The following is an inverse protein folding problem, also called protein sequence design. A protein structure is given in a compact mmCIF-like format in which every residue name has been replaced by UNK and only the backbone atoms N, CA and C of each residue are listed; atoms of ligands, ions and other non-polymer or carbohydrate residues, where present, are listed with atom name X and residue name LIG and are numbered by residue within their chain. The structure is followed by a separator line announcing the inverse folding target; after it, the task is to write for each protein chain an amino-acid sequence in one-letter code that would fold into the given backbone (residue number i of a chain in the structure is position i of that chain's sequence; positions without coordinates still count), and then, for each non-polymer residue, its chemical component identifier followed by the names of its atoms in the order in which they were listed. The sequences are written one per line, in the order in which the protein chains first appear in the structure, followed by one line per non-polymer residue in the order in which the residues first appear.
data_IF_181682196194
#
_entry.id   IF_181682196194
#
_cell.length_a   1.000
_cell.length_b   1.000
_cell.length_c   1.000
_cell.angle_alpha   90.00
_cell.angle_beta   90.00
_cell.angle_gamma   90.00
#
_symmetry.space_group_name_H-M   'P 1'
#
loop_
_entity.id
_entity.type
_entity.pdbx_description
1 polymer ?
#
# COMPACT_ATOMS: atom_id res chain seq x y z
N UNK A 1 -0.35 -10.03 -16.09
CA UNK A 1 -1.74 -10.02 -14.94
C UNK A 1 -2.73 -9.18 -14.85
N UNK A 2 -3.98 -9.06 -14.71
CA UNK A 2 -4.79 -8.26 -14.22
C UNK A 2 -5.40 -8.76 -12.69
N UNK A 3 -5.16 -8.60 -11.35
CA UNK A 3 -5.04 -8.93 -10.24
C UNK A 3 -6.54 -9.23 -9.96
N UNK A 4 -7.50 -8.54 -10.76
CA UNK A 4 -9.14 -8.42 -10.52
C UNK A 4 -9.65 -7.22 -9.43
N UNK A 5 -10.55 -6.79 -9.19
CA UNK A 5 -11.16 -5.82 -8.72
C UNK A 5 -10.99 -5.63 -6.92
N UNK A 6 -9.97 -6.91 -6.56
CA UNK A 6 -9.60 -6.76 -5.18
C UNK A 6 -8.15 -6.13 -4.86
N UNK A 7 -7.32 -5.79 -6.54
CA UNK A 7 -6.38 -4.80 -6.40
C UNK A 7 -6.59 -3.56 -6.98
N UNK A 8 -7.18 -3.65 -8.46
CA UNK A 8 -7.47 -2.70 -9.30
C UNK A 8 -8.50 -2.13 -9.61
N UNK A 9 -8.73 -1.27 -9.88
CA UNK A 9 -9.76 -0.01 -9.63
C UNK A 9 -10.04 0.83 -10.87
N UNK A 10 -10.53 1.74 -10.75
CA UNK A 10 -10.78 3.12 -11.67
C UNK A 10 -9.65 3.68 -11.75
N UNK A 11 -8.94 3.67 -10.43
CA UNK A 11 -8.36 4.92 -10.12
C UNK A 11 -6.93 4.51 -10.43
N UNK A 12 -5.90 5.01 -9.56
CA UNK A 12 -4.57 4.52 -9.63
C UNK A 12 -4.01 3.26 -8.89
N UNK A 13 -3.27 2.31 -9.17
CA UNK A 13 -2.46 1.36 -8.60
C UNK A 13 -0.88 1.75 -8.82
N UNK A 14 -0.34 1.88 -7.92
CA UNK A 14 0.90 1.74 -8.38
C UNK A 14 1.72 1.30 -6.64
N UNK A 15 3.30 1.60 -7.12
CA UNK A 15 4.37 1.19 -6.61
C UNK A 15 3.93 0.08 -5.40
N UNK A 16 4.04 -1.57 -6.61
CA UNK A 16 3.46 -2.88 -5.76
C UNK A 16 4.74 -3.30 -5.18
N UNK A 17 5.18 -3.56 -4.06
CA UNK A 17 5.89 -4.34 -2.53
C UNK A 17 5.49 -5.69 -2.54
N UNK A 18 6.04 -6.97 -3.05
CA UNK A 18 5.63 -8.23 -2.36
C UNK A 18 6.62 -8.49 -0.85
N UNK A 19 6.20 -9.14 0.01
CA UNK A 19 6.91 -9.42 1.17
C UNK A 19 7.54 -11.03 0.40
N UNK A 20 8.55 -11.25 1.12
CA UNK A 20 9.46 -12.56 0.66
C UNK A 20 9.18 -13.50 0.87
N UNK A 21 7.96 -13.86 1.86
CA UNK A 21 7.12 -14.98 2.05
C UNK A 21 6.43 -14.87 0.68
N UNK A 22 6.12 -14.19 -0.15
CA UNK A 22 4.81 -14.29 -1.01
C UNK A 22 3.80 -14.15 -0.41
N UNK A 23 3.44 -13.33 0.86
CA UNK A 23 2.02 -13.59 1.32
C UNK A 23 1.18 -12.25 1.40
N UNK A 24 2.05 -11.13 1.20
CA UNK A 24 1.56 -10.00 1.19
C UNK A 24 1.98 -8.71 -0.28
N UNK A 25 1.02 -8.65 -1.18
CA UNK A 25 1.19 -7.65 -1.48
C UNK A 25 1.13 -6.24 -1.31
N UNK A 26 1.63 -5.18 -0.98
CA UNK A 26 1.70 -3.76 -0.46
C UNK A 26 1.77 -2.98 -1.77
N UNK A 27 1.00 -2.01 -2.19
CA UNK A 27 0.91 -0.77 -3.22
C UNK A 27 0.03 0.17 -3.04
N UNK A 28 0.07 1.50 -3.51
CA UNK A 28 -0.13 2.53 -3.24
C UNK A 28 -1.35 2.82 -3.89
N UNK A 29 -3.05 2.75 -3.66
CA UNK A 29 -4.18 3.08 -4.59
C UNK A 29 -4.69 4.34 -4.15
N UNK A 30 -5.41 5.48 -5.22
CA UNK A 30 -6.09 6.38 -5.09
C UNK A 30 -7.91 6.06 -5.20
N UNK A 31 -8.46 4.59 -5.97
CA UNK A 31 -9.69 4.30 -5.87
C UNK A 31 -9.86 3.74 -5.25
N UNK A 32 -9.67 3.78 -4.09
CA UNK A 32 -10.39 3.19 -2.47
C UNK A 32 -10.44 4.21 -1.57
N UNK A 33 -11.91 4.15 -1.18
CA UNK A 33 -11.33 5.00 0.47
C UNK A 33 -10.30 4.84 1.31
N UNK A 34 -10.00 6.23 1.81
CA UNK A 34 -8.72 6.03 2.57
C UNK A 34 -8.52 7.43 2.99
N UNK A 35 -7.23 8.05 3.39
CA UNK A 35 -6.94 8.98 3.97
C UNK A 35 -6.88 10.69 2.95
N UNK A 36 -5.93 9.93 2.08
CA UNK A 36 -5.38 11.14 1.31
C UNK A 36 -5.41 11.02 -0.49
N UNK A 37 -4.79 11.52 -1.20
CA UNK A 37 -5.18 11.32 -3.06
C UNK A 37 -4.56 9.34 -3.09
N UNK A 38 -3.12 9.50 -2.64
CA UNK A 38 -2.62 8.23 -2.69
C UNK A 38 -2.84 7.47 -0.98
N UNK A 39 -2.65 6.22 -1.15
CA UNK A 39 -2.82 5.55 0.47
C UNK A 39 -1.98 3.93 -0.09
N UNK A 40 -1.65 3.49 1.25
CA UNK A 40 -0.99 2.05 0.92
C UNK A 40 -1.97 1.14 1.88
N UNK A 41 -2.03 0.30 1.18
CA UNK A 41 -3.12 -0.67 0.88
C UNK A 41 -2.08 -2.27 1.09
N UNK A 42 -2.39 -3.12 2.03
CA UNK A 42 -1.88 -4.45 2.13
C UNK A 42 -2.71 -5.60 1.40
N UNK A 43 -2.90 -6.17 0.04
CA UNK A 43 -3.77 -7.03 -0.25
C UNK A 43 -3.05 -8.79 0.55
N UNK A 44 -3.54 -9.13 0.97
CA UNK A 44 -3.77 -10.48 1.44
C UNK A 44 -3.69 -11.07 -0.03
N UNK A 45 -2.38 -12.57 -0.50
CA UNK A 45 -2.58 -13.19 -1.54
C UNK A 45 -3.25 -14.72 -1.50
N UNK A 46 -3.91 -14.89 0.08
CA UNK A 46 -4.02 -16.38 0.56
C UNK A 46 -5.77 -15.93 0.52
N UNK A 47 -6.15 -14.53 1.67
CA UNK A 47 -7.37 -14.69 1.53
C UNK A 47 -7.90 -13.69 -0.14
N UNK A 48 -7.08 -12.89 -0.69
CA UNK A 48 -7.65 -12.22 -1.72
C UNK A 48 -8.46 -10.88 -1.14
N UNK A 49 -7.80 -10.39 -0.31
CA UNK A 49 -8.67 -8.78 0.45
C UNK A 49 -7.61 -8.29 0.38
N UNK A 50 -7.94 -6.68 0.04
CA UNK A 50 -6.75 -5.80 0.38
C UNK A 50 -7.58 -4.79 1.81
N UNK A 51 -6.86 -4.08 2.30
CA UNK A 51 -6.68 -3.54 4.03
C UNK A 51 -5.41 -2.20 3.93
N UNK A 52 -6.48 -0.98 3.96
CA UNK A 52 -5.60 0.05 4.28
C UNK A 52 -4.87 0.32 5.04
N UNK A 53 -3.45 0.68 5.22
CA UNK A 53 -2.33 0.21 6.48
C UNK A 53 -3.05 1.03 7.56
N UNK A 54 -4.26 2.22 7.44
CA UNK A 54 -4.27 3.08 8.80
C UNK A 54 -2.85 3.95 8.55
N UNK A 55 -3.17 5.16 10.07
CA UNK A 55 -2.32 5.89 10.31
C UNK A 55 -1.62 5.04 11.05
N UNK A 56 0.05 5.21 11.70
CA UNK A 56 0.53 6.48 10.83
C UNK A 56 1.32 6.12 9.69
N UNK A 57 0.89 4.99 9.29
CA UNK A 57 1.92 4.48 7.64
C UNK A 57 0.61 5.92 6.63
N UNK A 58 -0.44 5.57 6.77
CA UNK A 58 -1.25 6.65 5.93
C UNK A 58 -2.00 8.07 6.52
N UNK A 59 -2.19 9.15 5.96
CA UNK A 59 -2.08 10.37 6.25
C UNK A 59 -3.34 11.34 4.56
N UNK A 60 -3.81 11.97 5.42
CA UNK A 60 -4.43 13.45 4.21
C UNK A 60 -3.27 13.76 3.16
N UNK A 61 -2.27 13.57 2.58
CA UNK A 61 -1.43 13.75 1.89
C UNK A 61 -0.80 12.35 1.23
N UNK A 62 -0.15 12.07 0.11
CA UNK A 62 -0.10 11.45 -0.74
C UNK A 62 1.47 10.03 0.16
N UNK A 63 1.00 8.74 0.53
CA UNK A 63 1.70 8.00 0.86
C UNK A 63 2.11 6.69 -0.10
N UNK A 64 3.07 6.22 -0.54
CA UNK A 64 3.23 5.50 -1.00
C UNK A 64 4.23 4.62 -1.27
N UNK A 65 5.20 4.17 -2.27
CA UNK A 65 6.02 3.06 -2.32
C UNK A 65 6.76 2.57 -0.65
N UNK A 66 5.38 1.90 -0.17
CA UNK A 66 6.07 1.12 1.01
C UNK A 66 6.75 0.54 0.68
N UNK A 67 8.09 -0.09 1.10
CA UNK A 67 8.42 -1.60 1.79
C UNK A 67 8.76 -1.76 3.03
N UNK A 68 9.33 -3.19 2.88
CA UNK A 68 9.67 -3.79 4.61
C UNK A 68 10.49 -4.48 4.39
N UNK A 69 11.29 -4.75 5.14
CA UNK A 69 12.36 -5.72 6.30
C UNK A 69 12.16 -6.44 6.73
N UNK A 70 11.32 -7.59 7.19
CA UNK A 70 10.88 -7.77 8.35
C UNK A 70 11.74 -8.56 9.43
N UNK A 71 12.73 -9.52 8.91
CA UNK A 71 13.95 -9.71 9.90
C UNK A 71 14.73 -8.87 10.17
N UNK A 72 15.37 -7.46 9.89
CA UNK A 72 15.78 -6.25 10.27
C UNK A 72 14.76 -5.45 10.69
N UNK A 73 13.20 -5.56 11.12
CA UNK A 73 12.44 -4.55 11.45
C UNK A 73 12.70 -2.95 11.44
N UNK A 74 12.67 -2.93 9.73
CA UNK A 74 12.56 -2.10 8.72
C UNK A 74 11.47 -1.83 7.77
N UNK A 75 11.56 -0.99 7.58
CA UNK A 75 10.28 -0.10 6.66
C UNK A 75 10.42 1.18 5.94
N UNK A 76 9.95 0.82 5.13
CA UNK A 76 10.81 3.01 4.11
C UNK A 76 8.74 3.02 3.51
N UNK A 77 9.21 4.60 3.82
CA UNK A 77 7.79 5.03 3.00
C UNK A 77 8.08 6.58 2.16
N UNK A 78 7.86 6.15 0.99
CA UNK A 78 7.43 7.99 0.64
C UNK A 78 6.14 8.52 0.34
N UNK A 79 6.18 9.95 0.92
CA UNK A 79 5.18 10.95 1.23
C UNK A 79 5.32 11.91 0.70
N UNK A 80 4.60 13.08 0.51
CA UNK A 80 4.30 14.32 0.05
C UNK A 80 4.08 15.29 1.35
N UNK A 81 3.83 14.37 2.55
CA UNK A 81 3.61 15.29 3.99
C UNK A 81 4.64 16.59 3.71
N UNK A 82 4.26 17.55 4.55
CA UNK A 82 6.04 18.25 4.54
C UNK A 82 6.52 18.05 5.71
N UNK A 83 7.72 17.91 6.06
CA UNK A 83 8.68 17.22 6.41
C UNK A 83 8.73 17.97 7.56
N UNK A 84 8.64 16.80 8.61
CA UNK A 84 9.09 17.71 10.21
C UNK A 84 10.85 18.40 10.19
#
# INVERSE_FOLDING_TARGET
QNLGSKVNTEGEENFPFVTEDNKTLYFASSGRQGFGGLDVFAYDMTKGESTNLGKPINSEKDDFAFSLNAEKNIGFLSTNRSGV
#
